data_IF_730260195362
#
_entry.id   IF_730260195362
#
_cell.length_a   1.000
_cell.length_b   1.000
_cell.length_c   1.000
_cell.angle_alpha   90.00
_cell.angle_beta   90.00
_cell.angle_gamma   90.00
#
_symmetry.space_group_name_H-M   'P 1'
#
loop_
_entity.id
_entity.type
_entity.pdbx_description
1 polymer ?
#
# COMPACT_ATOMS: atom_id res chain seq x y z
N UNK A 1 -9.07 24.53 -14.49
CA UNK A 1 -9.37 24.42 -13.12
C UNK A 1 -9.69 22.76 -13.28
N UNK A 2 -9.16 22.18 -12.37
CA UNK A 2 -10.03 20.58 -12.49
C UNK A 2 -10.94 20.46 -11.81
N UNK A 3 -11.44 19.58 -12.49
CA UNK A 3 -12.72 19.16 -12.24
C UNK A 3 -13.15 18.17 -10.84
N UNK A 4 -14.28 18.45 -10.07
CA UNK A 4 -14.34 17.44 -8.80
C UNK A 4 -13.81 15.54 -9.14
N UNK A 5 -14.23 15.38 -10.52
CA UNK A 5 -13.95 14.08 -11.16
C UNK A 5 -12.63 13.99 -11.35
N UNK A 6 -11.75 14.82 -11.79
CA UNK A 6 -9.88 15.16 -11.84
C UNK A 6 -9.44 14.59 -10.80
N UNK A 7 -10.06 15.91 -9.51
CA UNK A 7 -9.37 15.80 -8.01
C UNK A 7 -9.74 14.12 -7.53
N UNK A 8 -10.42 13.84 -7.36
CA UNK A 8 -11.12 11.98 -7.05
C UNK A 8 -10.22 11.06 -8.08
N UNK A 9 -10.08 11.06 -9.29
CA UNK A 9 -8.99 10.50 -10.20
C UNK A 9 -7.33 10.49 -9.38
N UNK A 10 -7.22 11.90 -9.03
CA UNK A 10 -5.87 12.02 -8.51
C UNK A 10 -5.92 11.51 -7.29
N UNK A 11 -7.11 11.46 -6.22
CA UNK A 11 -6.23 10.37 -5.05
C UNK A 11 -6.29 8.84 -5.32
N UNK A 12 -6.26 8.12 -6.54
CA UNK A 12 -6.13 6.93 -6.78
C UNK A 12 -6.97 5.63 -6.18
N UNK A 13 -8.49 5.83 -6.54
CA UNK A 13 -9.48 5.32 -5.73
C UNK A 13 -8.55 3.31 -5.87
N UNK A 14 -7.88 3.26 -6.74
CA UNK A 14 -7.71 1.96 -7.37
C UNK A 14 -6.89 1.55 -6.27
N UNK A 15 -6.05 2.10 -5.59
CA UNK A 15 -4.78 2.37 -4.78
C UNK A 15 -5.44 2.04 -3.10
N UNK A 16 -6.95 2.40 -2.74
CA UNK A 16 -7.19 2.39 -1.08
C UNK A 16 -7.19 1.06 -0.76
N UNK A 17 -7.37 -0.22 -1.14
CA UNK A 17 -7.16 -1.43 -0.89
C UNK A 17 -5.61 -1.56 -0.45
N UNK A 18 -4.67 -1.02 -0.76
CA UNK A 18 -3.70 -0.87 0.55
C UNK A 18 -3.64 -0.05 1.69
N UNK A 19 -4.68 0.40 1.63
CA UNK A 19 -4.63 0.76 3.10
C UNK A 19 -6.16 0.52 4.60
N UNK A 20 -6.78 0.26 3.46
CA UNK A 20 -7.97 -0.48 4.00
C UNK A 20 -7.39 -2.02 4.75
N UNK A 21 -6.80 -2.91 3.64
CA UNK A 21 -6.62 -4.46 4.25
C UNK A 21 -5.19 -4.18 5.19
N UNK A 22 -4.32 -3.81 5.15
CA UNK A 22 -3.92 -3.76 6.63
C UNK A 22 -4.70 -3.37 8.10
N UNK A 23 -5.38 -2.11 7.29
CA UNK A 23 -5.78 -1.94 9.16
C UNK A 23 -6.47 -3.08 9.42
N UNK A 24 -7.63 -3.83 8.65
CA UNK A 24 -8.65 -4.66 9.08
C UNK A 24 -7.63 -5.76 10.00
N UNK A 25 -6.69 -6.11 8.98
CA UNK A 25 -5.69 -7.49 9.26
C UNK A 25 -5.53 -7.32 11.14
N UNK A 26 -5.23 -5.64 10.99
CA UNK A 26 -4.28 -5.50 12.59
C UNK A 26 -5.38 -5.63 13.47
N UNK A 27 -6.53 -4.78 12.96
CA UNK A 27 -7.99 -4.52 13.92
C UNK A 27 -8.25 -6.40 13.88
N UNK A 28 -8.62 -6.94 13.15
CA UNK A 28 -8.99 -8.79 13.08
C UNK A 28 -7.33 -9.21 14.12
N UNK A 29 -6.28 -9.10 14.33
CA UNK A 29 -5.46 -9.64 15.20
C UNK A 29 -5.64 -8.75 16.75
N UNK A 30 -6.31 -7.57 16.99
CA UNK A 30 -6.32 -7.36 18.17
C UNK A 30 -7.96 -7.41 19.13
N UNK A 31 -8.60 -8.17 17.67
CA UNK A 31 -9.83 -8.87 17.99
C UNK A 31 -9.52 -9.69 19.00
N UNK A 32 -8.67 -10.63 18.45
CA UNK A 32 -8.46 -12.02 18.48
C UNK A 32 -7.41 -12.22 19.86
N UNK A 33 -7.19 -10.99 20.29
CA UNK A 33 -6.90 -11.15 21.68
C UNK A 33 -7.60 -10.46 22.97
N UNK A 34 -8.74 -10.26 22.04
CA UNK A 34 -9.77 -9.20 22.92
C UNK A 34 -9.46 -7.76 23.64
N UNK A 35 -8.60 -6.67 22.61
CA UNK A 35 -8.61 -5.61 22.85
C UNK A 35 -8.87 -4.88 21.79
N UNK A 36 -9.21 -5.36 21.07
CA UNK A 36 -10.30 -4.47 20.27
C UNK A 36 -11.24 -3.16 20.60
N UNK A 37 -10.92 -2.06 19.83
CA UNK A 37 -11.35 -0.75 19.67
C UNK A 37 -11.81 -0.13 18.34
N UNK A 38 -13.16 -0.06 18.22
CA UNK A 38 -13.48 0.42 16.80
C UNK A 38 -13.13 2.07 17.08
N UNK A 39 -12.93 3.06 17.39
CA UNK A 39 -12.47 4.13 17.89
C UNK A 39 -11.17 4.59 17.16
N UNK A 40 -10.32 3.47 17.95
CA UNK A 40 -8.67 3.72 17.61
C UNK A 40 -8.58 3.11 15.93
N UNK A 41 -9.32 1.65 16.08
CA UNK A 41 -9.24 1.67 14.34
C UNK A 41 -9.92 2.42 13.06
N UNK A 42 -10.93 2.85 13.58
CA UNK A 42 -11.80 4.23 12.45
C UNK A 42 -10.22 5.04 12.56
N UNK A 43 -9.85 5.65 13.54
CA UNK A 43 -8.78 6.98 13.39
C UNK A 43 -7.32 6.04 12.33
N UNK A 44 -6.98 4.87 13.12
CA UNK A 44 -5.71 3.90 11.93
C UNK A 44 -6.30 3.85 10.87
N UNK A 45 -7.22 3.87 9.96
CA UNK A 45 -8.05 3.94 8.96
C UNK A 45 -7.70 4.69 8.19
N UNK A 46 -8.52 6.13 9.34
CA UNK A 46 -8.65 7.38 8.34
C UNK A 46 -6.94 8.00 8.60
N UNK A 47 -5.82 7.33 9.31
CA UNK A 47 -4.40 7.49 9.55
C UNK A 47 -3.83 7.17 7.99
N UNK A 48 -3.88 5.69 7.68
CA UNK A 48 -3.97 4.89 6.54
C UNK A 48 -4.08 5.82 5.06
N UNK A 49 -5.42 6.05 5.31
CA UNK A 49 -6.08 6.51 4.19
C UNK A 49 -5.63 7.69 3.78
N UNK A 50 -5.57 8.72 4.42
CA UNK A 50 -5.10 9.42 4.46
C UNK A 50 -3.56 10.16 4.12
N UNK A 51 -2.47 8.73 4.44
CA UNK A 51 -1.75 9.16 3.95
C UNK A 51 -1.30 8.28 2.49
N UNK A 52 -2.30 7.66 2.08
CA UNK A 52 -2.01 7.10 0.76
C UNK A 52 -2.49 8.21 0.09
N UNK A 53 -3.63 8.61 0.37
CA UNK A 53 -4.04 10.23 -0.88
C UNK A 53 -3.04 11.47 -0.50
N UNK A 54 -2.21 11.84 0.63
CA UNK A 54 -1.17 12.18 0.39
C UNK A 54 -0.09 12.01 -0.13
N UNK A 55 0.58 10.89 -0.14
CA UNK A 55 1.07 10.52 -1.16
C UNK A 55 1.17 9.99 -2.80
N UNK A 56 -0.08 9.93 -3.09
CA UNK A 56 -0.73 10.32 -4.38
C UNK A 56 -0.25 11.30 -5.04
N UNK A 57 -1.32 12.25 -4.14
CA UNK A 57 -0.93 13.27 -4.68
C UNK A 57 0.66 13.95 -4.28
N UNK A 58 0.91 14.09 -3.63
CA UNK A 58 3.05 14.00 -3.45
C UNK A 58 3.32 13.75 -4.66
N UNK A 59 3.49 12.21 -5.18
CA UNK A 59 3.81 11.63 -6.12
C UNK A 59 3.15 12.34 -7.73
N UNK A 60 2.28 12.99 -7.68
CA UNK A 60 1.50 13.43 -8.78
C UNK A 60 2.31 14.73 -9.21
N UNK A 61 2.55 15.71 -7.86
CA UNK A 61 3.20 16.84 -7.88
C UNK A 61 4.54 16.70 -8.14
N UNK A 62 5.48 15.69 -7.55
CA UNK A 62 7.08 15.57 -8.02
C UNK A 62 6.92 14.99 -9.43
N UNK A 63 6.26 14.09 -9.90
CA UNK A 63 6.63 13.84 -10.89
C UNK A 63 6.36 14.85 -11.85
N UNK A 64 5.38 15.28 -11.79
CA UNK A 64 4.60 16.47 -12.91
C UNK A 64 6.06 17.59 -12.70
N UNK A 65 6.47 18.07 -12.30
CA UNK A 65 7.40 19.22 -12.26
C UNK A 65 8.75 18.30 -12.83
N UNK A 66 9.02 17.58 -12.36
CA UNK A 66 10.61 16.83 -13.27
C UNK A 66 10.00 16.31 -14.90
N UNK A 67 8.37 16.48 -15.28
CA UNK A 67 8.26 15.88 -16.45
C UNK A 67 8.41 14.79 -17.03
N UNK A 68 8.76 13.61 -15.53
CA UNK A 68 8.66 12.18 -16.02
C UNK A 68 6.95 11.53 -16.49
N UNK A 69 5.89 12.12 -16.10
CA UNK A 69 4.80 11.95 -16.44
C UNK A 69 4.21 12.18 -18.13
N UNK A 70 5.14 12.86 -19.13
CA UNK A 70 4.74 13.39 -19.84
C UNK A 70 4.54 12.13 -20.90
N UNK A 71 5.03 11.01 -21.09
CA UNK A 71 4.60 9.80 -21.76
C UNK A 71 4.15 8.74 -20.61
N UNK A 72 3.88 8.86 -19.82
CA UNK A 72 3.69 8.28 -18.82
C UNK A 72 1.86 7.01 -19.27
N UNK A 73 2.37 5.99 -19.36
CA UNK A 73 0.71 4.82 -19.82
C UNK A 73 0.36 4.39 -18.59
N UNK A 74 -0.45 5.22 -17.64
CA UNK A 74 -0.95 4.95 -16.28
C UNK A 74 -2.35 5.83 -15.82
N UNK A 75 -2.46 5.75 -14.71
CA UNK A 75 -3.97 6.61 -13.99
C UNK A 75 -3.38 7.95 -14.53
N UNK A 76 -4.70 8.59 -14.65
CA UNK A 76 -4.84 10.03 -14.67
C UNK A 76 -3.65 10.29 -14.11
N UNK A 77 -3.41 12.08 -14.49
CA UNK A 77 -1.95 12.91 -13.46
C UNK A 77 -2.53 14.42 -13.86
N UNK A 78 -2.77 14.53 -12.16
CA UNK A 78 -3.68 16.69 -12.35
C UNK A 78 -2.18 17.34 -13.20
N UNK A 79 -1.35 17.07 -12.40
CA UNK A 79 0.14 17.94 -12.84
C UNK A 79 0.63 17.44 -14.20
N UNK A 80 0.40 16.49 -14.48
CA UNK A 80 0.78 16.12 -15.53
C UNK A 80 0.03 15.99 -16.46
N UNK A 81 -1.16 15.90 -16.73
CA UNK A 81 -1.90 16.57 -17.92
C UNK A 81 -2.56 18.28 -18.28
N UNK A 82 -2.06 18.94 -17.18
CA UNK A 82 -2.05 20.27 -17.19
C UNK A 82 -3.43 20.75 -16.41
N UNK A 83 -4.07 20.17 -15.89
CA UNK A 83 -5.48 19.74 -15.33
C UNK A 83 -5.67 20.88 -14.21
N UNK A 84 -4.13 20.61 -13.41
CA UNK A 84 -4.13 21.50 -12.05
C UNK A 84 -3.07 22.01 -11.75
N UNK A 85 -2.66 23.42 -11.33
CA UNK A 85 -0.92 23.97 -10.82
C UNK A 85 -0.75 23.03 -9.79
N UNK A 86 0.65 22.53 -10.31
CA UNK A 86 1.64 22.06 -9.44
C UNK A 86 1.85 22.85 -7.93
N UNK A 87 1.62 23.98 -7.51
CA UNK A 87 1.07 24.58 -6.39
C UNK A 87 -0.38 23.78 -5.88
N UNK A 88 -1.65 23.59 -6.18
CA UNK A 88 -2.74 23.38 -5.86
C UNK A 88 -2.78 21.55 -5.35
N UNK A 89 -2.02 20.89 -6.38
CA UNK A 89 -1.39 19.37 -6.18
C UNK A 89 -0.84 18.91 -4.38
N UNK A 90 0.16 19.86 -4.96
CA UNK A 90 0.75 20.45 -3.88
C UNK A 90 0.65 20.41 -2.21
N UNK A 91 -0.25 21.41 -2.08
CA UNK A 91 -1.26 21.62 -0.98
C UNK A 91 -2.36 21.15 -0.73
N UNK A 92 -2.79 20.51 -1.79
CA UNK A 92 -3.86 18.42 -1.46
C UNK A 92 -2.62 17.78 -0.85
N UNK A 93 -1.36 17.37 -1.17
CA UNK A 93 -0.99 16.64 -0.86
C UNK A 93 -0.32 17.08 1.09
N UNK A 94 -0.09 18.04 1.23
CA UNK A 94 0.04 18.71 2.63
C UNK A 94 -1.32 18.54 3.47
N UNK A 95 -2.39 18.57 2.96
CA UNK A 95 -3.55 18.89 3.25
C UNK A 95 -4.12 17.86 4.02
N UNK A 96 -3.93 16.52 3.03
CA UNK A 96 -3.94 15.39 3.47
C UNK A 96 -3.30 14.44 4.44
N UNK A 97 -1.78 15.05 3.93
CA UNK A 97 -0.77 14.26 5.48
C UNK A 97 -1.42 14.99 6.65
N UNK A 98 -1.72 16.37 6.35
CA UNK A 98 -2.04 17.10 7.68
C UNK A 98 -3.47 16.22 8.74
N UNK A 99 -4.60 15.80 7.81
CA UNK A 99 -5.24 15.09 8.23
C UNK A 99 -5.03 13.83 8.87
N UNK A 100 -4.33 12.77 8.14
CA UNK A 100 -3.57 11.76 8.76
C UNK A 100 -2.81 11.88 10.38
N UNK A 101 -2.17 13.46 9.99
CA UNK A 101 -1.05 13.84 11.33
C UNK A 101 -2.13 13.87 12.14
N UNK A 102 -3.21 14.96 12.34
CA UNK A 102 -4.13 15.15 13.53
C UNK A 102 -5.34 13.72 13.62
N UNK A 103 -5.19 12.91 13.08
CA UNK A 103 -5.86 11.38 13.36
C UNK A 103 -4.65 10.55 13.87
N UNK A 104 -3.74 10.90 13.59
CA UNK A 104 -2.66 10.06 14.28
C UNK A 104 -2.39 10.81 15.54
N UNK A 105 -2.52 11.81 15.76
CA UNK A 105 -2.24 12.94 17.03
C UNK A 105 -3.17 12.42 18.36
N UNK A 106 -4.48 12.17 17.22
CA UNK A 106 -5.60 11.53 18.52
C UNK A 106 -5.11 10.06 19.02
N UNK A 107 -4.96 9.40 17.87
CA UNK A 107 -4.80 7.71 17.84
C UNK A 107 -3.73 7.34 18.93
N UNK A 108 -2.83 8.86 19.26
CA UNK A 108 -1.75 8.10 19.94
C UNK A 108 -1.96 8.83 21.42
N UNK A 109 -2.91 9.96 21.58
CA UNK A 109 -3.73 10.81 22.53
C UNK A 109 -4.53 9.75 23.53
N UNK A 110 -5.24 8.53 22.48
CA UNK A 110 -6.21 7.40 23.19
C UNK A 110 -5.51 6.47 23.62
N UNK A 111 -4.20 6.23 22.73
CA UNK A 111 -2.97 5.08 23.48
C UNK A 111 -2.50 5.38 24.46
N UNK A 112 -2.24 6.25 24.93
CA UNK A 112 -1.03 6.82 25.61
C UNK A 112 0.10 6.48 25.40
N UNK A 113 0.75 5.81 23.95
CA UNK A 113 2.06 5.56 23.13
C UNK A 113 2.50 6.96 22.49
N UNK A 114 2.74 7.80 23.52
CA UNK A 114 3.73 9.04 23.00
C UNK A 114 4.80 9.09 21.98
N UNK A 115 5.55 7.90 22.33
CA UNK A 115 6.88 7.82 21.20
C UNK A 115 6.18 7.25 19.77
N UNK A 116 5.00 7.02 19.38
CA UNK A 116 4.44 7.05 18.18
C UNK A 116 4.56 8.19 17.40
N UNK A 117 4.74 9.37 18.07
CA UNK A 117 4.26 10.62 17.38
C UNK A 117 5.64 10.52 16.61
N UNK A 118 7.11 10.09 17.13
CA UNK A 118 8.21 10.28 16.42
C UNK A 118 8.09 9.26 15.11
N UNK A 119 7.38 7.90 15.34
CA UNK A 119 7.38 6.91 14.27
C UNK A 119 6.24 7.42 13.27
N UNK A 120 5.34 8.40 13.34
CA UNK A 120 4.23 9.56 12.83
C UNK A 120 5.13 10.17 12.12
N UNK A 121 6.18 10.72 12.55
CA UNK A 121 6.67 11.88 11.70
C UNK A 121 7.89 11.22 10.63
N UNK A 122 8.77 10.29 11.18
CA UNK A 122 9.46 9.15 10.07
C UNK A 122 8.16 8.92 8.76
N UNK A 123 6.68 8.01 9.02
CA UNK A 123 6.31 7.89 7.83
C UNK A 123 5.71 9.36 7.21
N UNK A 124 5.62 10.52 7.44
CA UNK A 124 5.05 11.40 6.39
C UNK A 124 6.06 11.73 6.31
N UNK A 125 7.74 11.72 6.81
CA UNK A 125 8.55 12.32 5.78
C UNK A 125 9.00 11.44 4.70
N UNK A 126 9.11 9.82 4.92
CA UNK A 126 8.67 8.54 4.05
C UNK A 126 7.93 8.63 3.10
N UNK A 127 6.35 8.94 3.74
CA UNK A 127 5.71 9.61 2.38
C UNK A 127 6.00 10.29 1.17
N UNK A 128 6.29 12.03 2.16
CA UNK A 128 6.93 13.02 1.09
C UNK A 128 7.77 12.71 0.02
N UNK A 129 9.33 12.36 1.27
CA UNK A 129 10.24 11.72 -0.10
C UNK A 129 10.70 10.99 -0.78
N UNK A 130 9.44 10.05 -0.65
CA UNK A 130 9.25 9.06 -1.65
C UNK A 130 9.51 9.54 -3.36
N UNK A 131 8.72 10.47 -3.97
CA UNK A 131 8.86 10.92 -4.70
C UNK A 131 9.65 12.49 -4.91
N UNK A 132 9.54 13.06 -3.38
CA UNK A 132 9.62 14.73 -3.31
C UNK A 132 11.60 14.64 -3.13
N UNK A 133 12.28 15.95 -2.57
CA UNK A 133 13.21 16.22 -3.06
C UNK A 133 14.28 15.89 -3.89
N UNK A 134 15.73 16.64 -3.50
CA UNK A 134 16.42 16.58 -4.60
C UNK A 134 16.41 15.08 -5.03
N UNK A 135 16.79 14.11 -4.20
CA UNK A 135 16.90 12.67 -4.47
C UNK A 135 16.04 11.69 -3.59
N UNK A 136 14.81 11.63 -4.36
CA UNK A 136 13.97 10.84 -3.89
C UNK A 136 14.04 8.86 -3.63
N UNK A 137 13.97 8.81 -2.24
CA UNK A 137 14.32 6.97 -1.96
C UNK A 137 13.44 6.51 -3.21
N UNK A 138 12.63 6.57 -3.69
CA UNK A 138 11.45 5.74 -4.41
C UNK A 138 12.36 5.57 -6.16
N UNK A 139 13.40 6.56 -6.17
CA UNK A 139 14.22 6.26 -7.58
C UNK A 139 15.36 5.74 -7.46
N UNK A 140 15.76 5.11 -6.19
CA UNK A 140 16.77 4.50 -6.04
C UNK A 140 16.63 3.29 -5.68
N UNK A 141 15.23 2.64 -6.15
CA UNK A 141 15.61 1.04 -5.58
C UNK A 141 15.07 1.31 -4.48
N UNK A 142 14.68 1.57 -3.55
CA UNK A 142 14.12 1.43 -2.43
C UNK A 142 12.52 1.51 -2.05
N UNK A 143 11.86 1.94 -3.78
CA UNK A 143 10.65 1.80 -3.22
C UNK A 143 9.75 0.62 -2.87
N UNK A 144 10.13 -0.32 -3.29
CA UNK A 144 9.52 -1.92 -2.96
C UNK A 144 9.82 -2.15 -1.66
N UNK A 145 10.93 -1.92 -0.90
CA UNK A 145 11.21 -2.24 0.07
C UNK A 145 10.38 -0.69 1.14
N UNK A 146 9.81 0.26 0.90
CA UNK A 146 9.13 1.17 1.58
C UNK A 146 7.96 0.64 1.48
N UNK A 147 7.34 0.30 0.32
CA UNK A 147 5.71 -0.58 0.24
C UNK A 147 5.63 -1.26 0.71
N UNK A 148 6.47 -2.60 1.18
CA UNK A 148 6.47 -3.60 2.35
C UNK A 148 6.79 -3.21 3.52
N UNK A 149 7.20 -2.15 4.22
CA UNK A 149 7.49 -1.53 5.07
C UNK A 149 6.33 -0.96 5.79
N UNK A 150 5.78 0.13 5.01
CA UNK A 150 4.75 1.16 5.43
C UNK A 150 3.56 0.08 5.20
N UNK A 151 3.09 -0.61 4.57
CA UNK A 151 1.90 -1.13 4.23
C UNK A 151 1.98 -2.51 4.87
N UNK A 152 3.08 -3.06 5.43
CA UNK A 152 3.06 -4.76 6.25
C UNK A 152 3.28 -4.09 7.76
N UNK A 153 4.30 -3.92 8.17
CA UNK A 153 4.57 -3.99 9.70
C UNK A 153 4.23 -2.50 10.25
N UNK A 154 4.01 -1.06 9.17
CA UNK A 154 3.86 0.07 9.93
C UNK A 154 2.15 0.36 10.21
N UNK A 155 1.81 -0.44 8.89
CA UNK A 155 0.34 -0.16 8.98
C UNK A 155 -0.63 -1.42 9.37
N UNK A 156 0.11 -2.81 9.82
CA UNK A 156 -0.60 -3.95 10.54
C UNK A 156 -0.60 -3.52 11.55
N UNK A 157 1.40 -3.85 12.49
CA UNK A 157 1.32 -3.99 13.72
C UNK A 157 0.91 -2.56 14.42
N UNK A 158 1.34 -1.29 13.54
CA UNK A 158 0.88 -0.51 14.33
C UNK A 158 -0.94 0.08 14.99
N UNK A 159 -1.91 -0.67 13.92
CA UNK A 159 -3.06 -0.73 14.19
C UNK A 159 -3.43 -1.89 14.97
N UNK A 160 -2.48 -2.55 15.21
CA UNK A 160 -2.54 -3.36 16.32
C UNK A 160 -1.52 -2.74 17.56
N UNK A 161 -0.76 -2.61 17.80
CA UNK A 161 0.04 -1.81 18.97
C UNK A 161 -1.29 -0.86 19.66
N UNK A 162 -1.46 0.34 18.94
CA UNK A 162 -2.11 0.80 19.31
C UNK A 162 -3.51 0.50 20.25
N UNK A 163 -3.88 -0.23 19.74
CA UNK A 163 -4.60 -1.12 20.40
C UNK A 163 -4.79 -2.34 22.03
N UNK A 164 -3.65 -2.70 21.73
CA UNK A 164 -3.36 -4.29 22.10
C UNK A 164 -2.35 -3.56 23.47
N UNK A 165 -1.02 -2.86 23.15
CA UNK A 165 0.13 -2.14 23.65
C UNK A 165 1.07 -3.34 23.51
N UNK A 166 0.52 -4.64 22.75
CA UNK A 166 2.00 -5.62 22.31
C UNK A 166 1.75 -5.85 20.53
N UNK A 167 2.68 -6.70 20.09
CA UNK A 167 2.65 -7.47 18.79
C UNK A 167 2.94 -8.71 19.13
N UNK A 168 1.80 -9.49 18.56
CA UNK A 168 1.79 -10.66 18.17
C UNK A 168 1.96 -11.84 17.37
N UNK A 169 2.60 -13.24 16.70
CA UNK A 169 2.79 -13.74 15.81
C UNK A 169 1.89 -13.52 15.06
N UNK A 170 0.44 -13.47 14.80
CA UNK A 170 -1.14 -13.25 13.84
C UNK A 170 -0.55 -12.11 13.54
N UNK A 171 -0.19 -11.15 14.12
CA UNK A 171 -0.11 -9.55 14.10
C UNK A 171 1.52 -9.98 12.66
N UNK A 172 2.28 -10.13 13.11
CA UNK A 172 3.51 -10.52 12.25
C UNK A 172 3.24 -11.14 11.17
N UNK A 173 2.60 -12.14 11.06
CA UNK A 173 2.43 -12.92 10.27
C UNK A 173 1.49 -12.13 8.68
N UNK A 174 0.24 -11.48 9.79
CA UNK A 174 -0.63 -10.81 8.80
C UNK A 174 0.03 -9.53 8.35
N UNK A 175 0.80 -8.89 9.13
CA UNK A 175 2.42 -7.72 8.69
C UNK A 175 3.12 -8.14 6.92
N UNK A 176 3.39 -9.04 7.12
CA UNK A 176 3.81 -9.96 6.26
C UNK A 176 3.12 -10.33 5.07
N UNK A 177 2.32 -10.81 5.19
CA UNK A 177 1.11 -10.48 3.87
C UNK A 177 0.83 -9.58 3.41
N UNK A 178 0.42 -8.84 3.83
CA UNK A 178 0.04 -7.25 3.35
C UNK A 178 1.34 -6.62 3.12
N UNK A 179 2.30 -6.47 3.33
CA UNK A 179 3.51 -6.26 3.13
C UNK A 179 3.98 -6.58 1.79
N UNK A 180 3.48 -8.35 1.71
CA UNK A 180 4.40 -8.86 0.36
C UNK A 180 2.85 -8.29 -0.77
N UNK A 181 2.03 -8.32 -0.16
CA UNK A 181 0.28 -7.99 -1.62
C UNK A 181 0.79 -6.89 -2.17
N UNK A 182 0.84 -6.01 -1.47
CA UNK A 182 1.15 -4.44 -1.37
C UNK A 182 2.58 -4.01 -2.44
N UNK A 183 3.70 -4.89 -1.97
CA UNK A 183 4.72 -4.92 -2.82
C UNK A 183 4.89 -5.81 -3.98
N UNK A 184 3.74 -6.75 -4.24
CA UNK A 184 3.18 -7.17 -5.62
C UNK A 184 2.51 -6.50 -6.60
N UNK A 185 1.72 -5.57 -5.55
CA UNK A 185 0.75 -4.69 -6.41
C UNK A 185 2.01 -3.01 -7.36
N UNK A 186 2.68 -3.36 -6.78
CA UNK A 186 3.78 -2.21 -6.65
C UNK A 186 4.54 -3.08 -7.69
N UNK A 187 5.52 -4.25 -7.49
CA UNK A 187 6.24 -4.80 -8.80
C UNK A 187 5.72 -4.99 -9.68
N UNK A 188 3.94 -5.27 -10.01
CA UNK A 188 3.49 -5.25 -11.18
C UNK A 188 3.35 -3.63 -12.06
N UNK A 189 3.07 -2.96 -11.09
CA UNK A 189 3.26 -0.95 -11.60
C UNK A 189 4.33 -0.87 -12.21
N UNK A 190 5.94 -1.29 -11.49
CA UNK A 190 6.98 -0.91 -12.21
C UNK A 190 7.54 -2.11 -13.38
N UNK A 191 6.92 -3.34 -13.43
CA UNK A 191 7.27 -4.49 -14.50
C UNK A 191 6.43 -3.69 -15.69
N UNK A 192 5.42 -3.02 -15.32
CA UNK A 192 4.45 -2.38 -16.68
C UNK A 192 5.40 -1.20 -17.12
N UNK A 193 5.93 -0.38 -16.26
CA UNK A 193 6.75 0.85 -16.32
C UNK A 193 7.71 0.96 -17.30
N UNK A 194 8.73 -0.63 -17.15
CA UNK A 194 10.63 -0.63 -17.62
C UNK A 194 10.72 0.37 -18.37
N UNK A 195 10.24 -0.03 -19.73
CA UNK A 195 10.58 1.17 -20.62
C UNK A 195 10.25 2.52 -20.87
N UNK A 196 9.36 2.76 -19.67
CA UNK A 196 9.65 4.26 -19.50
C UNK A 196 10.00 4.92 -18.36
N UNK A 197 10.59 4.32 -17.25
CA UNK A 197 11.49 4.10 -15.97
C UNK A 197 13.09 4.25 -16.36
N UNK A 198 13.34 3.04 -17.48
CA UNK A 198 14.72 3.43 -18.02
C UNK A 198 15.22 4.80 -18.34
N UNK A 199 14.22 5.06 -19.46
CA UNK A 199 14.25 6.40 -20.55
C UNK A 199 14.18 7.91 -19.33
N UNK A 200 13.25 7.58 -18.20
CA UNK A 200 13.95 8.74 -17.21
C UNK A 200 14.54 8.78 -16.52
N UNK A 201 15.46 7.43 -16.17
CA UNK A 201 16.46 7.17 -15.36
C UNK A 201 16.39 6.73 -14.41
N UNK A 202 14.64 6.45 -14.07
CA UNK A 202 14.53 5.85 -12.89
C UNK A 202 15.00 4.29 -12.68
N UNK A 203 15.26 4.40 -11.44
CA UNK A 203 16.01 2.88 -10.98
C UNK A 203 15.09 2.56 -9.74
N UNK A 204 14.40 1.46 -10.52
CA UNK A 204 13.44 0.59 -9.42
C UNK A 204 13.84 -0.53 -9.41
N UNK A 205 13.47 -1.90 -8.83
CA UNK A 205 13.90 -2.97 -8.59
C UNK A 205 13.81 -3.48 -9.55
N UNK A 206 12.63 -3.36 -10.76
CA UNK A 206 12.13 -3.78 -12.06
C UNK A 206 12.97 -3.13 -13.06
N UNK A 207 13.60 -2.33 -13.19
CA UNK A 207 14.68 -1.83 -14.19
C UNK A 207 15.59 -2.43 -13.83
N UNK A 208 16.10 -3.03 -12.39
CA UNK A 208 17.51 -3.61 -12.10
C UNK A 208 17.27 -4.96 -12.54
N UNK A 209 16.55 -5.85 -11.91
CA UNK A 209 16.31 -7.39 -12.06
C UNK A 209 15.42 -7.49 -14.12
N UNK A 210 15.11 -6.37 -14.32
CA UNK A 210 14.38 -6.96 -15.16
C UNK A 210 13.24 -7.66 -15.66
N UNK A 211 12.87 -7.65 -16.86
CA UNK A 211 11.36 -8.42 -17.08
C UNK A 211 11.04 -9.52 -16.30
N UNK A 212 11.92 -10.69 -16.52
CA UNK A 212 12.10 -11.83 -16.14
C UNK A 212 11.96 -12.42 -14.97
N UNK A 213 13.28 -11.83 -14.02
CA UNK A 213 13.31 -12.38 -12.94
C UNK A 213 12.41 -10.95 -11.75
N UNK A 214 11.86 -10.30 -12.61
CA UNK A 214 10.38 -8.89 -11.42
C UNK A 214 9.15 -9.90 -11.99
N UNK A 215 9.07 -10.42 -12.72
CA UNK A 215 7.66 -11.96 -13.07
C UNK A 215 8.15 -12.82 -12.09
N UNK A 216 8.92 -13.05 -11.55
CA UNK A 216 8.98 -14.35 -10.46
C UNK A 216 9.31 -13.44 -8.78
N UNK A 217 9.81 -12.56 -8.89
CA UNK A 217 9.28 -12.05 -7.34
C UNK A 217 8.06 -11.31 -7.23
N UNK A 218 7.45 -10.98 -8.35
CA UNK A 218 5.58 -10.99 -8.26
C UNK A 218 4.83 -11.96 -7.64
N UNK A 219 5.53 -13.07 -8.29
CA UNK A 219 4.93 -14.43 -8.21
C UNK A 219 5.53 -14.87 -6.42
N UNK A 220 6.65 -14.68 -6.63
CA UNK A 220 7.14 -14.79 -5.26
C UNK A 220 6.25 -14.20 -3.59
N UNK A 221 6.04 -12.56 -4.12
CA UNK A 221 5.09 -11.99 -3.34
C UNK A 221 3.84 -12.28 -3.13
N UNK A 222 3.33 -12.97 -4.29
CA UNK A 222 1.62 -13.37 -4.56
C UNK A 222 1.28 -14.32 -3.62
N UNK A 223 2.37 -15.37 -3.26
CA UNK A 223 2.26 -16.56 -2.85
C UNK A 223 2.82 -16.61 -1.30
N UNK A 224 3.13 -15.61 -0.98
CA UNK A 224 4.00 -15.31 0.68
C UNK A 224 2.47 -15.44 1.33
N UNK A 225 1.35 -14.53 1.07
CA UNK A 225 -0.10 -14.70 2.31
C UNK A 225 -0.43 -15.90 2.05
N UNK A 226 -0.87 -16.91 1.10
CA UNK A 226 -1.30 -18.17 1.23
C UNK A 226 -0.20 -19.07 1.85
N UNK A 227 1.40 -18.93 1.59
CA UNK A 227 2.04 -19.72 2.57
C UNK A 227 1.67 -19.55 4.19
N UNK A 228 1.40 -18.40 4.80
CA UNK A 228 0.87 -17.76 5.89
C UNK A 228 -0.62 -17.97 6.28
N UNK A 229 -1.38 -18.25 5.27
CA UNK A 229 -2.50 -18.93 5.37
C UNK A 229 -2.24 -20.44 5.94
N UNK A 230 -1.46 -20.74 5.19
CA UNK A 230 -1.17 -22.58 5.44
C UNK A 230 -0.99 -23.00 6.55
N UNK A 231 0.24 -22.16 7.02
CA UNK A 231 0.41 -22.17 8.19
C UNK A 231 -0.32 -22.30 9.35
N UNK A 232 -0.79 -20.64 9.44
CA UNK A 232 -1.82 -20.73 10.25
C UNK A 232 -3.12 -21.57 10.72
N UNK A 233 -3.32 -22.38 9.25
CA UNK A 233 -4.78 -23.56 8.90
C UNK A 233 -4.36 -24.47 9.90
N UNK A 234 -3.31 -24.97 10.14
CA UNK A 234 -2.49 -25.82 10.66
C UNK A 234 -3.36 -25.77 12.24
N UNK A 235 -3.34 -24.85 13.46
CA UNK A 235 -4.03 -23.82 14.56
C UNK A 235 -5.00 -24.00 14.62
N UNK A 236 -5.11 -22.62 13.66
CA UNK A 236 -6.57 -22.35 13.54
C UNK A 236 -7.27 -22.55 12.09
N UNK A 237 -8.30 -23.63 11.94
CA UNK A 237 -8.51 -24.10 10.68
C UNK A 237 -9.40 -23.35 10.04
N UNK A 238 -10.00 -21.72 10.69
CA UNK A 238 -10.49 -21.02 10.09
C UNK A 238 -9.88 -19.52 9.41
N UNK A 239 -8.29 -19.89 9.74
CA UNK A 239 -7.66 -19.20 8.76
C UNK A 239 -7.30 -19.66 7.53
N UNK A 240 -7.77 -20.95 7.00
CA UNK A 240 -7.81 -21.33 5.91
C UNK A 240 -8.87 -20.70 5.14
N UNK A 241 -9.68 -19.92 5.49
CA UNK A 241 -10.72 -18.76 4.79
C UNK A 241 -9.74 -17.75 4.01
N UNK A 242 -8.44 -17.18 4.12
CA UNK A 242 -7.35 -16.66 3.46
C UNK A 242 -7.71 -17.65 2.27
N UNK A 243 -7.58 -17.97 1.50
CA UNK A 243 -7.66 -19.03 0.60
C UNK A 243 -9.28 -18.90 -0.39
N UNK A 244 -10.05 -17.69 0.05
CA UNK A 244 -11.21 -17.64 -0.88
C UNK A 244 -10.48 -16.37 -1.69
N UNK A 245 -9.21 -15.51 -1.42
CA UNK A 245 -8.73 -15.00 -2.35
C UNK A 245 -7.51 -15.29 -3.49
N UNK A 246 -7.34 -16.73 -3.40
CA UNK A 246 -6.69 -17.72 -4.63
C UNK A 246 -7.34 -17.07 -5.53
N UNK A 247 -8.18 -17.63 -6.27
CA UNK A 247 -8.89 -17.45 -7.68
C UNK A 247 -8.09 -15.65 -8.61
N UNK A 248 -8.63 -15.33 -7.28
CA UNK A 248 -8.31 -13.60 -7.87
C UNK A 248 -6.74 -13.42 -8.56
N UNK A 249 -6.15 -13.84 -6.68
CA UNK A 249 -4.61 -13.78 -7.09
C UNK A 249 -3.93 -14.69 -8.26
N UNK A 250 -4.27 -16.10 -8.57
CA UNK A 250 -4.19 -16.74 -9.69
C UNK A 250 -4.37 -15.78 -11.17
N UNK A 251 -5.72 -15.05 -11.21
CA UNK A 251 -5.96 -14.20 -12.56
C UNK A 251 -4.90 -13.78 -13.23
N UNK A 252 -4.77 -12.22 -11.52
CA UNK A 252 -3.08 -11.58 -11.59
C UNK A 252 -1.67 -12.48 -12.32
N UNK A 253 -1.46 -13.65 -11.30
CA UNK A 253 -0.22 -14.35 -11.81
C UNK A 253 -0.33 -14.89 -12.85
N UNK A 254 -1.44 -15.10 -13.74
CA UNK A 254 -1.70 -15.65 -14.94
C UNK A 254 -1.06 -15.15 -16.29
N UNK A 255 -1.71 -13.67 -15.89
CA UNK A 255 -1.02 -12.81 -16.53
C UNK A 255 0.11 -12.43 -17.09
N UNK A 256 1.04 -12.12 -15.76
CA UNK A 256 2.20 -12.25 -15.45
C UNK A 256 2.87 -13.39 -16.04
N UNK A 257 2.76 -14.49 -15.97
CA UNK A 257 3.38 -15.93 -16.59
C UNK A 257 2.86 -15.98 -17.97
N UNK A 258 2.30 -15.33 -18.33
CA UNK A 258 2.01 -15.66 -20.22
C UNK A 258 2.92 -14.27 -20.88
N UNK A 259 3.70 -13.93 -19.71
CA UNK A 259 4.22 -12.54 -20.32
C UNK A 259 3.63 -10.88 -21.03
N UNK A 260 2.16 -10.92 -20.13
CA UNK A 260 1.91 -9.72 -20.54
C UNK A 260 2.92 -8.87 -20.46
N UNK A 261 2.39 -7.37 -21.36
CA UNK A 261 3.06 -6.33 -21.22
C UNK A 261 2.29 -4.98 -21.28
N UNK A 262 2.96 -3.91 -20.83
CA UNK A 262 2.41 -2.40 -20.41
C UNK A 262 0.82 -2.54 -20.65
N UNK A 263 -0.08 -2.09 -21.33
CA UNK A 263 -1.60 -1.63 -20.58
C UNK A 263 -1.76 -3.16 -20.36
N UNK A 264 -1.47 -4.18 -20.68
CA UNK A 264 -2.23 -6.15 -20.22
C UNK A 264 -1.47 -6.04 -18.79
N UNK A 265 -1.05 -5.64 -18.79
CA UNK A 265 -0.37 -5.85 -16.98
C UNK A 265 -1.49 -4.66 -15.80
N UNK A 266 -2.33 -4.37 -16.23
CA UNK A 266 -3.35 -3.03 -15.89
C UNK A 266 -4.20 -3.77 -15.11
N UNK A 267 -5.06 -4.94 -15.36
CA UNK A 267 -5.31 -5.65 -14.36
C UNK A 267 -4.81 -6.56 -13.42
N UNK A 268 -3.92 -6.54 -13.98
CA UNK A 268 -2.95 -7.37 -12.67
C UNK A 268 -2.75 -6.59 -11.37
N UNK A 269 -2.69 -5.36 -11.45
CA UNK A 269 -2.89 -4.04 -10.50
C UNK A 269 -4.19 -4.44 -9.65
N UNK A 270 -5.49 -4.47 -10.40
CA UNK A 270 -6.67 -4.46 -9.62
C UNK A 270 -6.79 -5.66 -9.62
N UNK A 271 -6.66 -7.08 -9.91
CA UNK A 271 -7.10 -8.41 -9.29
C UNK A 271 -6.11 -8.80 -8.05
N UNK A 272 -4.99 -8.08 -8.17
CA UNK A 272 -3.80 -8.09 -6.54
C UNK A 272 -4.57 -7.50 -5.85
N UNK A 273 -5.19 -5.95 -6.09
CA UNK A 273 -5.01 -5.22 -5.01
C UNK A 273 -6.73 -5.54 -4.36
N UNK A 274 -7.77 -6.83 -5.50
CA UNK A 274 -8.74 -6.98 -4.99
C UNK A 274 -8.54 -8.58 -4.40
N UNK A 275 -7.65 -9.51 -4.61
CA UNK A 275 -7.03 -10.40 -3.64
C UNK A 275 -6.36 -10.33 -2.31
N UNK A 276 -5.77 -9.28 -2.28
CA UNK A 276 -5.51 -8.71 -0.80
C UNK A 276 -6.41 -8.32 0.13
N UNK A 277 -7.43 -7.39 -0.35
CA UNK A 277 -8.36 -6.59 0.08
C UNK A 277 -9.49 -8.10 0.65
N UNK A 278 -9.89 -8.95 -0.36
CA UNK A 278 -10.59 -10.10 0.35
C UNK A 278 -9.71 -10.57 1.19
N UNK A 279 -8.45 -11.53 1.05
CA UNK A 279 -7.33 -12.13 2.10
C UNK A 279 -7.81 -11.32 3.62
N UNK A 280 -7.43 -9.98 3.29
CA UNK A 280 -7.58 -8.94 4.99
C UNK A 280 -9.12 -9.36 5.33
N UNK A 281 -10.11 -9.54 4.39
CA UNK A 281 -11.63 -9.59 5.08
C UNK A 281 -11.75 -10.96 5.65
N UNK A 282 -11.08 -11.83 4.83
CA UNK A 282 -11.25 -13.44 4.99
C UNK A 282 -10.67 -13.25 6.52
N UNK A 283 -9.30 -13.04 6.32
CA UNK A 283 -8.47 -13.27 7.52
C UNK A 283 -8.61 -12.76 8.69
N UNK A 284 -9.31 -11.77 8.87
CA UNK A 284 -9.87 -10.47 9.92
C UNK A 284 -11.22 -11.29 10.60
N UNK A 285 -11.87 -11.82 9.70
CA UNK A 285 -13.09 -12.43 9.53
C UNK A 285 -13.42 -13.99 10.46
N UNK A 286 -12.37 -14.64 9.97
CA UNK A 286 -11.46 -15.71 10.65
C UNK A 286 -11.48 -14.97 12.23
N UNK A 287 -10.12 -14.46 12.53
CA UNK A 287 -10.02 -14.24 13.79
C UNK A 287 -10.92 -13.35 14.61
N UNK A 288 -12.28 -13.03 14.15
CA UNK A 288 -13.15 -12.95 14.81
C UNK A 288 -13.98 -13.64 15.35
N UNK A 289 -13.61 -14.65 14.66
CA UNK A 289 -14.97 -15.69 14.47
C UNK A 289 -13.91 -16.95 15.67
N UNK A 290 -12.99 -16.93 15.67
CA UNK A 290 -12.17 -18.24 16.13
C UNK A 290 -11.81 -17.72 17.28
#
# INVERSE_FOLDING_TARGET
MATLAQWISGTRPRTLPNSIAPVLVGAGAAFHIDAFDAVRTLLALLVSMAFQVGVNFANDYSDGIRGTDANRVGPFRLVGSGAAQPKAVRNAAFAALGVGALAGLALVALSGYWWLIGFGAVCIAGAWFYTGGKKPYGYAGLGELAVFLFFGPAAVLGTLYVQAGEVTGIGIGGSVAMGAFSTAVMVANTLRDIPTDLQAGKRTMATTLGDRDTRYLYLALVAVPFVITAANGVREPLALLGFLSLPLAALGARRVLKGDKGKALIPVLRDTGLAMLLWAVATAGALVLG
#
